data_IF_932677933747
#
_entry.id   IF_932677933747
#
_cell.length_a   1.000
_cell.length_b   1.000
_cell.length_c   1.000
_cell.angle_alpha   90.00
_cell.angle_beta   90.00
_cell.angle_gamma   90.00
#
_symmetry.space_group_name_H-M   'P 1'
#
loop_
_entity.id
_entity.type
_entity.pdbx_description
1 polymer ?
#
# COMPACT_ATOMS: atom_id res chain seq x y z
N UNK A 1 7.01 18.63 6.69
CA UNK A 1 5.51 18.28 7.01
C UNK A 1 4.94 17.42 6.04
N UNK A 2 4.66 17.86 4.57
CA UNK A 2 3.92 17.05 4.13
C UNK A 2 4.37 15.23 3.71
N UNK A 3 5.64 15.04 4.05
CA UNK A 3 6.45 13.96 4.11
C UNK A 3 5.94 12.88 5.45
N UNK A 4 5.94 13.82 6.63
CA UNK A 4 5.83 13.30 7.52
C UNK A 4 4.05 12.42 7.90
N UNK A 5 3.15 13.42 7.20
CA UNK A 5 1.72 12.97 6.31
C UNK A 5 1.49 11.72 5.65
N UNK A 6 2.02 11.97 4.90
CA UNK A 6 2.07 10.30 3.92
C UNK A 6 2.81 9.52 4.19
N UNK A 7 4.08 9.45 4.87
CA UNK A 7 5.01 8.58 5.69
C UNK A 7 3.22 7.48 7.22
N UNK A 8 3.00 8.53 7.28
CA UNK A 8 1.72 8.25 9.10
C UNK A 8 0.61 7.57 8.08
N UNK A 9 0.44 7.97 6.69
CA UNK A 9 -0.75 7.04 5.84
C UNK A 9 -0.44 6.05 5.69
N UNK A 10 0.93 5.84 4.90
CA UNK A 10 2.06 4.82 4.56
C UNK A 10 1.61 3.82 5.51
N UNK A 11 2.34 4.38 6.72
CA UNK A 11 2.57 2.78 7.68
C UNK A 11 1.17 2.56 8.20
N UNK A 12 0.25 3.45 8.47
CA UNK A 12 -0.99 2.98 8.99
C UNK A 12 -1.73 1.99 8.22
N UNK A 13 -1.83 2.24 6.53
CA UNK A 13 -1.93 1.32 5.85
C UNK A 13 -1.27 -0.10 6.06
N UNK A 14 -0.06 0.33 5.75
CA UNK A 14 1.26 -1.18 5.84
C UNK A 14 1.00 -2.36 7.05
N UNK A 15 1.48 -1.51 8.20
CA UNK A 15 1.52 -1.81 9.61
C UNK A 15 0.19 -3.23 9.22
N UNK A 16 -0.60 -3.34 9.11
CA UNK A 16 -2.00 -4.16 9.51
C UNK A 16 -1.53 -5.47 8.11
N UNK A 17 -0.64 -5.20 7.54
CA UNK A 17 -0.63 -5.97 5.65
C UNK A 17 0.64 -7.15 6.75
N UNK A 18 2.08 -6.14 7.37
CA UNK A 18 2.89 -6.49 7.46
C UNK A 18 3.34 -7.34 8.82
N UNK A 19 1.98 -7.28 9.81
CA UNK A 19 1.70 -7.98 10.75
C UNK A 19 2.11 -9.57 10.89
N UNK A 20 1.45 -10.24 9.99
CA UNK A 20 1.18 -11.39 9.68
C UNK A 20 2.61 -12.01 9.05
N UNK A 21 3.07 -11.73 8.00
CA UNK A 21 4.26 -11.73 7.59
C UNK A 21 5.61 -11.73 8.77
N UNK A 22 5.36 -10.26 9.89
CA UNK A 22 6.39 -10.43 10.79
C UNK A 22 6.27 -11.78 11.63
N UNK A 23 4.87 -12.27 12.35
CA UNK A 23 4.98 -12.97 12.86
C UNK A 23 5.47 -14.33 11.92
N UNK A 24 5.14 -14.66 11.62
CA UNK A 24 5.50 -15.80 10.53
C UNK A 24 6.67 -16.30 10.23
N UNK A 25 7.45 -14.97 10.17
CA UNK A 25 8.96 -15.14 9.97
C UNK A 25 9.66 -15.15 11.13
N UNK A 26 8.96 -14.67 12.39
CA UNK A 26 9.63 -14.86 13.91
C UNK A 26 9.34 -16.19 14.08
N UNK A 27 7.88 -16.74 13.85
CA UNK A 27 8.11 -18.03 14.34
C UNK A 27 9.34 -18.96 13.35
N UNK A 28 8.94 -19.13 11.91
CA UNK A 28 10.62 -20.04 11.16
C UNK A 28 11.71 -19.71 12.09
N UNK A 29 12.27 -18.41 12.12
CA UNK A 29 13.53 -18.23 12.66
C UNK A 29 13.20 -19.22 14.40
N UNK A 30 12.40 -19.36 15.52
CA UNK A 30 12.05 -19.83 16.20
C UNK A 30 12.33 -21.33 15.94
N UNK A 31 11.49 -21.94 14.80
CA UNK A 31 11.47 -23.29 14.72
C UNK A 31 12.70 -23.74 13.75
N UNK A 32 14.15 -22.88 12.80
CA UNK A 32 15.08 -23.08 13.04
C UNK A 32 16.25 -22.80 13.85
N UNK A 33 15.59 -22.61 14.58
CA UNK A 33 16.85 -22.56 16.03
C UNK A 33 17.76 -21.62 15.82
N UNK A 34 17.33 -20.35 15.04
CA UNK A 34 18.55 -19.25 14.57
C UNK A 34 18.87 -18.22 15.81
N UNK A 35 20.27 -18.18 15.78
CA UNK A 35 20.73 -17.21 16.97
C UNK A 35 20.18 -15.53 16.21
N UNK A 36 20.62 -14.57 17.12
CA UNK A 36 20.35 -13.25 17.05
C UNK A 36 18.67 -12.57 16.64
N UNK A 37 17.42 -13.89 16.61
CA UNK A 37 16.20 -13.40 15.94
C UNK A 37 15.76 -12.37 16.16
N UNK A 38 15.69 -11.30 17.09
CA UNK A 38 15.58 -10.68 17.97
C UNK A 38 16.11 -9.43 16.99
N UNK A 39 17.21 -9.55 16.41
CA UNK A 39 18.61 -8.70 15.23
C UNK A 39 17.64 -8.92 13.69
N UNK A 40 17.49 -10.28 13.45
CA UNK A 40 16.75 -10.93 11.89
C UNK A 40 15.30 -10.09 11.92
N UNK A 41 14.60 -9.85 12.67
CA UNK A 41 13.59 -9.78 13.00
C UNK A 41 13.12 -8.21 13.03
N UNK A 42 13.92 -7.20 13.48
CA UNK A 42 14.20 -5.85 13.46
C UNK A 42 14.51 -5.75 11.74
N UNK A 43 15.56 -6.27 11.39
CA UNK A 43 16.02 -6.11 9.98
C UNK A 43 14.92 -6.21 9.48
N UNK A 44 14.20 -6.91 9.63
CA UNK A 44 12.53 -7.19 8.33
C UNK A 44 11.68 -6.15 8.51
N UNK A 45 11.88 -5.86 9.49
CA UNK A 45 11.10 -4.70 9.83
C UNK A 45 11.40 -3.39 9.42
N UNK A 46 12.65 -3.39 9.24
CA UNK A 46 14.13 -2.07 9.05
C UNK A 46 13.51 -1.89 7.14
N UNK A 47 13.78 -3.27 6.50
CA UNK A 47 13.42 -3.21 5.32
C UNK A 47 12.10 -2.73 4.88
N UNK A 48 10.83 -3.06 5.68
CA UNK A 48 9.52 -3.00 5.56
C UNK A 48 9.52 -1.30 5.65
N UNK A 49 9.97 -0.35 6.57
CA UNK A 49 9.86 0.82 6.77
C UNK A 49 10.45 1.38 6.30
N UNK A 50 11.90 1.19 5.21
CA UNK A 50 12.96 1.83 4.12
C UNK A 50 11.39 2.17 3.00
N UNK A 51 10.94 1.46 2.64
CA UNK A 51 9.88 0.76 1.64
C UNK A 51 9.03 1.93 1.50
N UNK A 52 8.34 1.51 2.64
CA UNK A 52 7.27 2.49 3.19
C UNK A 52 8.04 4.12 3.52
N UNK A 53 9.10 4.49 3.37
CA UNK A 53 9.23 6.06 3.72
C UNK A 53 10.03 6.52 2.14
N UNK A 54 10.49 5.39 1.40
CA UNK A 54 10.75 5.46 0.18
C UNK A 54 9.13 6.24 -0.56
N UNK A 55 8.44 5.19 -0.42
CA UNK A 55 7.11 5.09 -1.31
C UNK A 55 6.22 6.52 -0.63
N UNK A 56 6.45 6.76 0.89
CA UNK A 56 5.75 8.64 1.16
C UNK A 56 6.59 9.71 0.59
N UNK A 57 7.82 8.94 0.09
CA UNK A 57 8.67 10.20 -0.34
C UNK A 57 8.22 10.73 -1.64
N UNK A 58 7.97 9.98 -2.56
CA UNK A 58 7.54 9.38 -4.14
C UNK A 58 6.15 10.25 -3.96
N UNK A 59 5.03 9.97 -2.97
CA UNK A 59 3.81 10.41 -2.93
C UNK A 59 4.09 12.22 -2.77
N UNK A 60 4.66 12.48 -1.86
CA UNK A 60 4.64 13.72 -1.02
C UNK A 60 5.64 14.60 -2.32
N UNK A 61 7.01 13.82 -3.18
CA UNK A 61 6.77 14.82 -3.95
C UNK A 61 5.53 14.65 -5.34
N UNK A 62 5.07 14.17 -5.34
CA UNK A 62 3.98 14.15 -6.62
C UNK A 62 2.90 15.33 -5.61
N UNK A 63 2.52 15.35 -4.65
CA UNK A 63 1.65 16.13 -3.84
C UNK A 63 2.36 17.16 -3.93
N UNK A 64 3.36 17.88 -3.95
CA UNK A 64 4.60 18.97 -4.08
C UNK A 64 3.99 19.28 -5.14
N UNK A 65 4.62 18.63 -6.36
CA UNK A 65 4.06 18.96 -7.84
C UNK A 65 3.08 19.46 -8.07
N UNK A 66 2.22 18.99 -7.46
CA UNK A 66 0.64 19.39 -7.72
C UNK A 66 0.04 20.10 -7.13
N UNK A 67 0.85 20.75 -5.92
CA UNK A 67 0.63 21.87 -5.44
C UNK A 67 1.38 23.10 -5.63
N UNK A 68 2.96 22.57 -6.42
CA UNK A 68 3.61 23.75 -7.28
C UNK A 68 2.76 23.95 -8.34
N UNK A 69 1.51 23.11 -9.40
CA UNK A 69 1.26 23.35 -10.39
C UNK A 69 -0.16 24.37 -10.06
N UNK A 70 -0.70 24.44 -8.93
CA UNK A 70 -1.46 25.33 -8.64
C UNK A 70 -2.65 24.01 -8.49
N UNK A 71 -2.73 23.20 -8.75
CA UNK A 71 -3.99 22.23 -8.75
C UNK A 71 -4.64 21.41 -7.86
N UNK A 72 -3.70 22.15 -6.20
CA UNK A 72 -4.29 21.52 -5.32
C UNK A 72 -5.39 22.91 -4.52
N UNK A 73 -6.77 23.01 -3.49
CA UNK A 73 -7.11 24.00 -3.11
C UNK A 73 -6.37 23.78 -1.42
N UNK A 74 -6.92 24.86 -0.77
CA UNK A 74 -6.39 25.16 0.72
C UNK A 74 -6.51 23.71 1.76
N UNK A 75 -7.73 23.11 1.46
CA UNK A 75 -7.37 21.73 2.36
C UNK A 75 -6.67 20.34 1.30
N UNK A 76 -5.34 20.86 0.65
CA UNK A 76 -5.09 20.01 -0.14
C UNK A 76 -4.87 18.94 -0.86
N UNK A 77 -6.67 19.26 -1.71
CA UNK A 77 -7.09 18.27 -2.23
C UNK A 77 -7.08 18.52 -3.70
N UNK A 78 -7.35 18.14 -4.62
CA UNK A 78 -7.56 18.47 -6.42
C UNK A 78 -8.40 19.16 -6.35
N UNK A 79 -8.11 20.25 -7.03
CA UNK A 79 -9.35 21.47 -7.25
C UNK A 79 -10.15 21.02 -8.54
N UNK A 80 -9.64 20.15 -9.72
CA UNK A 80 -9.85 20.13 -10.41
C UNK A 80 -11.07 18.96 -10.41
N UNK A 81 -12.51 18.85 -10.85
CA UNK A 81 -13.25 17.47 -11.11
C UNK A 81 -12.33 16.51 -11.75
N UNK A 82 -12.04 16.86 -13.62
CA UNK A 82 -11.09 16.57 -14.04
C UNK A 82 -10.39 15.35 -13.67
N UNK A 83 -9.41 16.39 -12.66
CA UNK A 83 -7.79 15.30 -12.22
C UNK A 83 -8.65 14.65 -11.01
N UNK A 84 -9.16 15.12 -10.25
CA UNK A 84 -10.36 13.90 -9.36
C UNK A 84 -11.06 12.57 -10.09
N UNK A 85 -11.26 12.98 -11.21
CA UNK A 85 -11.87 12.01 -12.33
C UNK A 85 -10.87 10.91 -12.37
N UNK A 86 -10.00 11.36 -13.35
CA UNK A 86 -8.25 10.69 -13.48
C UNK A 86 -8.67 9.86 -12.41
N UNK A 87 -8.05 10.98 -11.21
CA UNK A 87 -7.34 9.84 -10.17
C UNK A 87 -8.36 8.40 -9.57
N UNK A 88 -9.62 8.32 -9.53
CA UNK A 88 -10.43 7.66 -9.28
C UNK A 88 -10.11 6.41 -10.60
N UNK A 89 -10.63 7.39 -11.50
CA UNK A 89 -10.53 6.24 -12.66
C UNK A 89 -9.21 4.99 -12.83
N UNK A 90 -8.22 5.59 -12.79
CA UNK A 90 -7.03 4.86 -12.35
C UNK A 90 -6.94 3.96 -11.58
N UNK A 91 -7.21 4.58 -10.21
CA UNK A 91 -7.66 3.54 -8.81
C UNK A 91 -8.35 2.80 -9.31
N UNK A 92 -9.20 2.70 -10.00
CA UNK A 92 -10.30 1.95 -10.70
C UNK A 92 -10.39 0.96 -11.22
N UNK A 93 -9.42 1.40 -12.59
CA UNK A 93 -8.63 0.71 -13.19
C UNK A 93 -7.98 -0.42 -12.75
N UNK A 94 -7.05 -0.13 -11.85
CA UNK A 94 -5.47 -0.74 -10.88
C UNK A 94 -6.72 -1.68 -9.82
N UNK A 95 -7.84 -1.92 -9.85
CA UNK A 95 -8.76 -2.74 -9.45
C UNK A 95 -8.49 -4.22 -9.43
N UNK A 96 -8.43 -3.86 -11.33
CA UNK A 96 -8.99 -4.98 -12.18
C UNK A 96 -7.76 -5.66 -12.52
N UNK A 97 -6.73 -4.88 -12.38
CA UNK A 97 -4.99 -5.68 -13.16
C UNK A 97 -4.76 -6.64 -12.48
N UNK A 98 -4.65 -7.82 -13.49
CA UNK A 98 -3.86 -9.15 -13.06
C UNK A 98 -2.94 -8.88 -11.78
N UNK A 99 -1.97 -7.97 -12.26
CA UNK A 99 -0.80 -8.09 -11.27
C UNK A 99 -1.19 -7.59 -10.11
N UNK A 100 -2.06 -6.87 -9.51
CA UNK A 100 -3.08 -6.78 -8.05
C UNK A 100 -3.26 -7.97 -7.72
N UNK A 101 -4.10 -8.99 -8.29
CA UNK A 101 -4.50 -10.03 -7.86
C UNK A 101 -3.45 -11.17 -7.41
N UNK A 102 -2.41 -11.43 -8.31
CA UNK A 102 -0.90 -12.05 -8.24
C UNK A 102 -0.66 -11.26 -7.27
N UNK A 103 -0.46 -9.98 -7.35
CA UNK A 103 0.67 -9.50 -5.67
C UNK A 103 -0.88 -9.68 -4.55
N UNK A 104 -1.46 -9.96 -4.37
CA UNK A 104 -2.64 -10.44 -3.17
C UNK A 104 -2.63 -11.81 -3.14
N UNK A 105 -2.52 -12.70 -3.81
CA UNK A 105 -2.01 -14.09 -3.84
C UNK A 105 -0.85 -14.29 -2.84
N UNK A 106 0.21 -13.85 -3.74
CA UNK A 106 1.15 -13.75 -2.64
C UNK A 106 1.14 -13.08 -1.54
N UNK A 107 0.87 -12.30 -1.16
CA UNK A 107 0.67 -11.62 0.04
C UNK A 107 -0.46 -12.52 1.11
N UNK A 108 -1.19 -12.88 0.70
CA UNK A 108 -2.26 -14.00 1.49
C UNK A 108 -0.96 -15.64 2.12
N UNK A 109 -0.41 -15.80 0.93
CA UNK A 109 0.48 -17.00 1.27
C UNK A 109 1.90 -16.84 1.54
N UNK A 110 2.43 -15.83 2.37
CA UNK A 110 3.65 -15.30 2.50
C UNK A 110 4.56 -16.89 2.68
N UNK A 111 4.45 -18.14 3.12
CA UNK A 111 5.64 -19.06 3.46
C UNK A 111 5.94 -19.74 2.21
N UNK A 112 5.32 -20.09 0.79
CA UNK A 112 6.19 -20.34 -0.44
C UNK A 112 7.42 -19.53 -0.61
N UNK A 113 6.67 -18.00 -0.67
CA UNK A 113 7.77 -17.10 -0.95
C UNK A 113 8.73 -16.53 0.03
N UNK A 114 8.55 -17.16 1.54
CA UNK A 114 9.26 -16.61 1.85
C UNK A 114 10.65 -17.78 2.15
N UNK A 115 10.34 -19.16 1.56
CA UNK A 115 10.97 -20.24 1.57
C UNK A 115 11.87 -20.64 0.26
N UNK A 116 10.80 -19.84 -0.63
CA UNK A 116 12.00 -20.08 -1.65
C UNK A 116 13.08 -19.28 -2.04
N UNK A 117 13.47 -18.07 -1.60
CA UNK A 117 14.08 -17.09 -1.51
C UNK A 117 14.44 -16.78 -0.23
N UNK A 118 14.94 -17.66 0.52
CA UNK A 118 15.02 -17.95 2.25
C UNK A 118 17.14 -17.62 1.80
N UNK A 119 17.55 -16.34 2.45
CA UNK A 119 18.88 -16.62 2.48
C UNK A 119 19.15 -16.03 3.94
N UNK A 120 20.36 -16.87 4.28
CA UNK A 120 20.59 -16.82 5.52
C UNK A 120 22.10 -14.72 5.82
N UNK A 121 21.84 -15.28 6.93
CA UNK A 121 22.39 -13.73 7.66
C UNK A 121 21.24 -12.49 7.90
N UNK A 122 21.74 -11.37 8.15
CA UNK A 122 21.36 -10.20 8.62
C UNK A 122 20.69 -9.32 7.11
N UNK A 123 21.50 -9.38 6.11
CA UNK A 123 21.29 -8.92 5.27
C UNK A 123 20.32 -9.38 4.40
N UNK A 124 20.32 -10.91 4.30
CA UNK A 124 19.22 -11.84 4.46
C UNK A 124 17.82 -11.19 4.89
N UNK A 125 17.78 -11.02 5.93
CA UNK A 125 16.34 -10.32 6.33
C UNK A 125 15.87 -9.34 6.03
N UNK A 126 16.69 -8.36 5.89
CA UNK A 126 16.56 -7.03 5.19
C UNK A 126 16.18 -7.18 3.89
N UNK A 127 16.57 -7.89 3.04
CA UNK A 127 16.35 -7.96 1.51
C UNK A 127 14.72 -8.26 1.64
N UNK A 128 14.76 -9.29 2.61
CA UNK A 128 13.20 -9.87 2.97
C UNK A 128 12.09 -9.48 3.13
N UNK A 129 12.61 -8.61 4.17
CA UNK A 129 11.42 -7.54 4.43
C UNK A 129 11.24 -6.31 3.48
N UNK A 130 12.35 -6.33 2.40
CA UNK A 130 12.23 -5.05 1.73
C UNK A 130 11.31 -5.52 0.29
N UNK A 131 11.90 -6.60 -0.20
CA UNK A 131 10.78 -7.80 -1.10
C UNK A 131 9.24 -7.70 -0.97
N UNK A 132 8.95 -8.13 0.40
CA UNK A 132 7.32 -8.26 0.83
C UNK A 132 6.85 -6.88 0.97
N UNK A 133 7.76 -5.81 1.33
CA UNK A 133 6.89 -4.40 1.49
C UNK A 133 6.52 -4.24 0.20
N UNK A 134 7.66 -3.99 -0.88
CA UNK A 134 7.46 -4.23 -2.60
C UNK A 134 6.25 -4.39 -3.03
N UNK A 135 5.85 -5.93 -2.29
CA UNK A 135 4.69 -6.95 -2.69
C UNK A 135 3.73 -6.03 -2.12
N UNK A 136 3.79 -5.75 -0.84
CA UNK A 136 2.72 -4.97 -0.37
C UNK A 136 2.19 -3.68 -1.08
N UNK A 137 3.26 -3.20 -1.36
CA UNK A 137 2.73 -1.62 -1.87
C UNK A 137 1.96 -1.59 -3.65
N UNK A 138 2.74 -2.86 -4.26
CA UNK A 138 2.27 -3.65 -5.45
C UNK A 138 0.51 -3.98 -5.37
N UNK A 139 0.07 -4.05 -4.04
CA UNK A 139 -1.16 -4.53 -3.29
C UNK A 139 -2.14 -3.26 -3.62
N UNK A 140 -1.79 -2.44 -2.82
CA UNK A 140 -2.51 -1.29 -2.39
C UNK A 140 -1.98 -0.05 -2.75
N UNK A 141 -1.03 0.58 -3.81
CA UNK A 141 -0.06 1.65 -3.85
C UNK A 141 -1.16 2.58 -4.54
N UNK A 142 -1.40 1.90 -5.68
CA UNK A 142 -2.27 2.79 -6.79
C UNK A 142 -4.01 3.41 -5.79
N UNK A 143 -4.09 2.57 -4.96
CA UNK A 143 -5.20 3.53 -3.97
C UNK A 143 -4.78 4.50 -3.00
N UNK A 144 -3.30 4.85 -2.87
CA UNK A 144 -3.29 5.96 -2.46
C UNK A 144 -3.27 7.04 -2.99
N UNK A 145 -3.78 6.91 -4.51
CA UNK A 145 -4.72 8.18 -5.56
C UNK A 145 -5.76 8.38 -4.37
N UNK A 146 -6.87 8.04 -3.90
CA UNK A 146 -7.50 8.25 -3.27
C UNK A 146 -7.29 9.91 -2.32
N UNK A 147 -7.12 9.22 -1.22
CA UNK A 147 -6.49 10.54 -0.28
C UNK A 147 -5.58 11.61 -1.08
N UNK A 148 -4.91 11.20 -2.05
CA UNK A 148 -4.45 12.35 -2.87
C UNK A 148 -4.93 13.16 -3.43
N UNK A 149 -6.28 12.67 -4.19
CA UNK A 149 -7.20 13.32 -5.04
C UNK A 149 -8.26 14.13 -3.56
N UNK A 150 -8.73 13.46 -2.60
CA UNK A 150 -9.37 13.77 -1.39
C UNK A 150 -9.33 15.08 -0.88
N UNK A 151 -7.49 15.10 -0.74
CA UNK A 151 -7.09 15.66 0.51
C UNK A 151 -6.57 14.58 1.80
N UNK A 152 -5.59 14.66 1.65
CA UNK A 152 -4.99 13.52 3.04
C UNK A 152 -5.75 13.82 4.10
N UNK A 153 -6.58 14.56 4.36
CA UNK A 153 -7.00 15.21 5.57
C UNK A 153 -8.24 14.22 5.73
N UNK A 154 -9.17 13.83 4.27
CA UNK A 154 -10.41 13.62 4.00
C UNK A 154 -10.49 11.96 5.04
N UNK A 155 -11.41 12.00 6.25
CA UNK A 155 -11.89 10.94 6.72
C UNK A 155 -12.33 9.75 5.83
N UNK A 156 -13.00 10.04 4.83
CA UNK A 156 -14.21 9.02 3.91
C UNK A 156 -12.85 8.80 2.82
N UNK A 157 -12.06 9.16 2.64
CA UNK A 157 -10.91 8.70 1.65
C UNK A 157 -9.81 7.64 2.80
N UNK A 158 -9.60 8.10 3.47
CA UNK A 158 -8.50 7.55 4.58
C UNK A 158 -9.21 6.18 4.92
N UNK A 159 -10.66 6.20 5.57
CA UNK A 159 -11.74 4.94 5.97
C UNK A 159 -11.63 3.88 5.00
N UNK A 160 -11.74 4.76 3.48
CA UNK A 160 -11.96 3.98 2.08
C UNK A 160 -10.36 2.72 1.90
N UNK A 161 -9.38 3.33 2.02
CA UNK A 161 -7.98 3.10 1.68
C UNK A 161 -7.65 1.78 3.00
N UNK A 162 -8.14 2.71 4.50
CA UNK A 162 -7.66 1.34 5.46
C UNK A 162 -8.71 0.36 5.82
N UNK A 163 -10.02 0.35 5.19
CA UNK A 163 -10.89 -0.99 5.07
C UNK A 163 -10.52 -1.61 3.74
N UNK A 164 -10.45 -1.05 2.80
CA UNK A 164 -10.57 -1.54 1.67
C UNK A 164 -9.19 -2.95 1.25
N UNK A 165 -7.92 -1.76 1.65
CA UNK A 165 -7.04 -3.12 1.32
C UNK A 165 -6.70 -4.13 2.38
N UNK A 166 -7.03 -3.84 3.72
CA UNK A 166 -6.85 -5.09 4.61
C UNK A 166 -8.35 -6.16 3.97
N UNK A 167 -9.67 -5.38 3.70
CA UNK A 167 -10.44 -6.28 3.88
C UNK A 167 -10.19 -7.55 2.08
N UNK A 168 -9.60 -6.63 1.49
CA UNK A 168 -9.12 -7.32 -0.01
C UNK A 168 -8.49 -8.25 0.16
N UNK A 169 -7.16 -7.69 1.30
CA UNK A 169 -6.35 -9.37 1.69
C UNK A 169 -6.82 -10.14 2.22
N UNK A 170 -7.76 -9.97 3.20
CA UNK A 170 -8.14 -11.00 4.40
C UNK A 170 -9.13 -12.08 3.49
N UNK A 171 -10.17 -11.28 3.60
CA UNK A 171 -11.17 -12.04 2.65
C UNK A 171 -11.46 -12.98 1.38
N UNK A 172 -11.30 -14.26 1.75
CA UNK A 172 -11.56 -14.89 0.73
C UNK A 172 -12.25 -14.80 -0.37
N UNK A 173 -13.10 -14.39 -0.77
CA UNK A 173 -13.84 -13.52 -1.78
C UNK A 173 -13.35 -11.75 -1.94
N UNK A 174 -12.17 -11.54 -2.00
CA UNK A 174 -11.24 -10.23 -1.62
C UNK A 174 -11.18 -9.84 -3.62
N UNK A 175 -11.25 -10.42 -4.21
CA UNK A 175 -11.43 -10.70 -5.77
C UNK A 175 -13.06 -9.55 -6.42
N UNK A 176 -13.56 -10.11 -5.86
CA UNK A 176 -15.03 -9.44 -5.59
C UNK A 176 -15.50 -8.19 -4.89
N UNK A 177 -15.06 -8.16 -4.23
CA UNK A 177 -14.80 -6.64 -3.35
C UNK A 177 -13.96 -5.54 -3.61
N UNK A 178 -12.53 -6.39 -4.63
CA UNK A 178 -11.87 -5.29 -5.18
C UNK A 178 -12.76 -5.22 -6.43
N UNK A 179 -13.73 -5.86 -7.30
CA UNK A 179 -14.19 -5.84 -8.92
C UNK A 179 -15.31 -4.50 -8.30
N UNK A 180 -16.22 -4.73 -6.93
CA UNK A 180 -16.84 -3.91 -6.61
C UNK A 180 -16.45 -2.52 -6.41
N UNK A 181 -15.43 -2.46 -5.87
CA UNK A 181 -14.35 -0.86 -5.37
C UNK A 181 -14.08 -0.80 -6.49
N UNK A 182 -13.75 -1.12 -7.54
CA UNK A 182 -13.04 -1.05 -8.79
C UNK A 182 -14.35 -0.10 -10.00
N UNK A 183 -15.65 -0.73 -9.98
CA UNK A 183 -16.73 -0.35 -10.34
C UNK A 183 -16.92 1.07 -9.79
N UNK A 184 -17.27 1.03 -8.80
CA UNK A 184 -17.59 1.88 -7.99
C UNK A 184 -16.80 3.21 -8.01
N UNK A 185 -15.55 3.03 -8.60
CA UNK A 185 -14.15 4.36 -8.23
C UNK A 185 -14.21 4.80 -9.88
N UNK A 186 -14.54 3.79 -10.44
CA UNK A 186 -14.75 4.05 -12.46
C UNK A 186 -15.81 5.08 -12.48
N UNK A 187 -17.14 4.13 -11.62
CA UNK A 187 -18.60 4.77 -11.86
C UNK A 187 -18.59 6.46 -11.93
N UNK A 188 -18.01 6.89 -10.18
CA UNK A 188 -17.45 8.31 -9.57
C UNK A 188 -16.58 8.97 -10.47
N UNK A 189 -15.50 7.95 -11.20
CA UNK A 189 -14.25 9.08 -11.30
C UNK A 189 -14.82 9.64 -13.36
N UNK A 190 -15.73 8.74 -13.86
CA UNK A 190 -16.04 8.92 -14.93
C UNK A 190 -17.72 10.01 -14.84
N UNK A 191 -18.44 10.00 -13.78
CA UNK A 191 -19.50 11.03 -13.80
C UNK A 191 -18.47 12.50 -13.15
N UNK A 192 -17.09 12.30 -12.84
CA UNK A 192 -16.45 13.90 -12.81
C UNK A 192 -16.03 14.57 -13.61
N UNK A 193 -15.67 13.11 -15.06
CA UNK A 193 -14.96 13.55 -15.95
C UNK A 193 -16.44 13.91 -17.08
N UNK A 194 -17.29 13.76 -17.05
CA UNK A 194 -18.20 13.75 -17.67
C UNK A 194 -19.68 14.20 -17.06
N UNK A 195 -19.52 16.12 -16.91
CA UNK A 195 -20.63 16.41 -15.62
C UNK A 195 -21.99 16.14 -16.79
#
# INVERSE_FOLDING_TARGET
MVFALWAGICTAVMLPLSSRATLVFARMLQRRALDWRGLRTLLFVLGHVLVCAAFAGSLALLHWSLHRAGLLDDALALDHPAAVGLALVVAGVYQWLPAKHACLEHCRAPMPGLLAGWRDGFLGALGRGMLHARLSLGCFGLLMLLPLAAGPANPVALAAILLLAPVELRADSGHWIACAGGLALLAWGTRLLFP
#
